data_IF_636950585425
#
_entry.id   IF_636950585425
#
_cell.length_a   1.000
_cell.length_b   1.000
_cell.length_c   1.000
_cell.angle_alpha   90.00
_cell.angle_beta   90.00
_cell.angle_gamma   90.00
#
_symmetry.space_group_name_H-M   'P 1'
#
loop_
_entity.id
_entity.type
_entity.pdbx_description
1 polymer ?
#
# COMPACT_ATOMS: atom_id res chain seq x y z
N UNK A 1 -6.49 4.82 7.48
CA UNK A 1 -7.21 3.81 7.40
C UNK A 1 -7.71 4.30 5.85
N UNK A 2 -8.39 3.34 5.02
CA UNK A 2 -8.68 3.61 3.40
C UNK A 2 -10.15 3.68 3.53
N UNK A 3 -10.59 4.33 2.76
CA UNK A 3 -12.27 4.14 2.74
C UNK A 3 -12.92 4.34 1.15
N UNK A 4 -13.31 3.28 0.55
CA UNK A 4 -13.66 3.27 -1.05
C UNK A 4 -15.32 3.13 -1.07
N UNK A 5 -16.16 3.28 -1.58
CA UNK A 5 -17.41 3.58 -1.71
C UNK A 5 -17.54 2.46 -3.14
N UNK A 6 -18.99 1.15 -2.79
CA UNK A 6 -18.25 0.04 -4.27
C UNK A 6 -19.72 0.42 -4.65
N UNK A 7 -20.35 1.54 -4.92
CA UNK A 7 -22.04 1.79 -5.30
C UNK A 7 -23.24 1.82 -4.38
N UNK A 8 -22.68 1.30 -2.93
CA UNK A 8 -23.97 0.82 -2.33
C UNK A 8 -23.20 1.06 -0.52
N UNK A 9 -21.98 0.60 -0.93
CA UNK A 9 -21.93 0.60 0.53
C UNK A 9 -20.30 1.09 0.74
N UNK A 10 -19.84 2.13 1.85
CA UNK A 10 -18.54 2.08 2.37
C UNK A 10 -17.30 1.06 2.74
N UNK A 11 -16.58 0.94 1.97
CA UNK A 11 -15.61 -0.33 2.44
C UNK A 11 -14.44 0.39 3.01
N UNK A 12 -14.40 -0.34 4.31
CA UNK A 12 -13.23 0.37 5.65
C UNK A 12 -12.31 -0.56 5.49
N UNK A 13 -10.99 -0.20 5.18
CA UNK A 13 -9.64 -0.77 5.49
C UNK A 13 -8.93 -0.26 6.34
N UNK A 14 -8.31 -0.65 7.79
CA UNK A 14 -6.81 -0.23 8.37
C UNK A 14 -5.90 -0.36 7.26
N UNK A 15 -5.26 0.62 6.65
CA UNK A 15 -4.27 0.64 5.74
C UNK A 15 -2.70 0.10 6.72
N UNK A 16 -2.48 1.63 7.42
CA UNK A 16 -1.50 1.18 8.40
C UNK A 16 -2.34 1.73 9.98
N UNK A 17 -1.31 1.39 10.90
CA UNK A 17 -1.58 1.32 12.28
C UNK A 17 -0.80 2.13 13.30
N UNK A 18 0.40 1.98 12.81
CA UNK A 18 1.66 2.84 13.12
C UNK A 18 2.01 4.20 12.57
N UNK A 19 1.26 4.90 12.89
CA UNK A 19 1.25 6.51 11.70
C UNK A 19 1.24 7.39 13.14
N UNK A 20 2.25 8.20 12.75
CA UNK A 20 2.34 9.58 13.94
C UNK A 20 0.69 10.14 14.17
N UNK A 21 0.95 9.87 15.65
CA UNK A 21 -0.62 10.58 16.27
C UNK A 21 0.13 11.74 16.71
N UNK A 22 0.03 13.03 16.01
CA UNK A 22 -0.03 14.08 16.69
C UNK A 22 -1.62 14.03 17.38
N UNK A 23 -1.59 13.58 18.67
CA UNK A 23 -2.45 14.14 19.51
C UNK A 23 -3.65 15.03 19.52
N UNK A 24 -4.94 14.96 19.25
CA UNK A 24 -5.60 15.83 19.22
C UNK A 24 -5.38 16.93 20.73
N UNK A 25 -5.39 18.28 20.31
CA UNK A 25 -4.61 19.28 21.89
C UNK A 25 -3.21 19.48 21.92
N UNK A 26 -2.13 18.42 21.35
CA UNK A 26 -0.65 18.58 21.26
C UNK A 26 -0.54 19.52 19.40
N UNK A 27 0.77 20.37 19.75
CA UNK A 27 0.72 21.48 18.78
C UNK A 27 0.79 20.89 17.39
N UNK A 28 1.24 19.67 17.05
CA UNK A 28 1.85 19.02 16.23
C UNK A 28 0.39 18.21 15.38
N UNK A 29 -0.83 18.41 15.38
CA UNK A 29 -2.10 17.63 14.98
C UNK A 29 -2.26 17.91 13.58
N UNK A 30 -1.47 18.63 12.42
CA UNK A 30 -2.26 19.40 11.25
C UNK A 30 -1.33 18.85 10.25
N UNK A 31 -0.13 18.01 10.00
CA UNK A 31 0.77 17.91 9.42
C UNK A 31 0.89 16.27 8.72
N UNK A 32 0.51 15.61 9.41
CA UNK A 32 0.97 14.20 8.86
C UNK A 32 -0.42 13.67 8.21
N UNK A 33 -0.97 13.90 6.99
CA UNK A 33 -1.67 13.29 6.26
C UNK A 33 -1.11 12.54 5.53
N UNK A 34 -1.78 11.42 5.41
CA UNK A 34 -1.08 10.23 4.06
C UNK A 34 -2.01 10.28 3.15
N UNK A 35 -1.04 10.15 1.63
CA UNK A 35 -1.61 10.34 0.27
C UNK A 35 -1.78 9.74 0.09
N UNK A 36 -3.12 9.19 -0.57
CA UNK A 36 -3.56 8.30 -1.29
C UNK A 36 -3.66 8.51 -3.10
N UNK A 37 -3.50 7.55 -3.81
CA UNK A 37 -3.49 7.46 -4.98
C UNK A 37 -3.68 6.30 -6.12
N UNK A 38 -4.08 5.98 -6.68
CA UNK A 38 -4.69 4.85 -7.03
C UNK A 38 -3.64 4.67 -8.32
N UNK A 39 -3.10 3.17 -9.10
CA UNK A 39 -2.72 2.93 -9.80
C UNK A 39 -3.52 2.61 -10.96
N UNK A 40 -2.84 2.38 -12.32
CA UNK A 40 -4.13 1.65 -13.37
C UNK A 40 -5.04 0.54 -13.47
N UNK A 41 -5.01 0.01 -11.87
CA UNK A 41 -5.88 -1.08 -11.90
C UNK A 41 -6.63 -0.68 -10.58
N UNK A 42 -6.83 0.69 -10.12
CA UNK A 42 -8.08 1.03 -8.83
C UNK A 42 -7.38 0.31 -7.97
N UNK A 43 -6.33 -0.34 -7.58
CA UNK A 43 -5.74 -0.30 -6.67
C UNK A 43 -5.40 0.65 -5.77
N UNK A 44 -5.31 0.89 -4.40
CA UNK A 44 -4.99 1.65 -3.48
C UNK A 44 -3.58 1.86 -3.09
N UNK A 45 -2.74 3.23 -3.35
CA UNK A 45 -1.48 3.10 -2.96
C UNK A 45 -1.73 4.46 -1.77
N UNK A 46 -0.51 4.40 -0.29
CA UNK A 46 -0.71 5.38 0.52
C UNK A 46 0.87 5.59 0.83
N UNK A 47 1.22 7.16 0.36
CA UNK A 47 2.10 7.14 0.99
C UNK A 47 2.11 8.38 2.48
N UNK A 48 2.94 7.86 3.36
CA UNK A 48 2.53 8.96 5.00
C UNK A 48 4.01 8.60 5.69
N UNK A 49 3.68 9.75 6.53
CA UNK A 49 4.97 9.77 7.49
C UNK A 49 4.48 8.85 8.65
N UNK A 50 5.66 7.79 9.40
CA UNK A 50 5.09 7.08 10.53
C UNK A 50 5.64 7.43 12.05
N UNK A 51 5.30 6.84 12.50
CA UNK A 51 5.96 7.07 13.95
C UNK A 51 7.05 6.67 14.65
N UNK A 52 8.18 6.68 13.80
CA UNK A 52 8.86 5.02 14.14
C UNK A 52 10.46 5.59 14.68
N UNK A 53 10.26 7.32 14.50
CA UNK A 53 10.99 7.84 14.88
C UNK A 53 11.30 8.59 16.27
N UNK A 54 12.52 8.21 17.10
CA UNK A 54 12.08 8.84 18.72
C UNK A 54 12.50 9.91 18.72
N UNK A 55 12.03 10.90 17.81
CA UNK A 55 11.96 12.30 17.60
C UNK A 55 11.22 13.22 18.40
N UNK A 56 11.56 14.44 19.22
CA UNK A 56 10.31 15.27 20.17
C UNK A 56 9.39 16.23 18.95
N UNK A 57 9.33 15.80 17.49
CA UNK A 57 9.20 17.02 17.13
C UNK A 57 8.44 16.15 16.14
N UNK A 58 7.57 15.33 16.09
CA UNK A 58 5.96 15.14 15.13
C UNK A 58 6.57 14.68 13.47
N UNK A 59 7.99 14.84 13.60
CA UNK A 59 8.27 13.92 12.18
C UNK A 59 8.53 12.84 12.43
N UNK A 60 8.26 12.05 11.47
CA UNK A 60 8.18 10.50 11.09
C UNK A 60 9.40 10.07 9.98
N UNK A 61 9.65 8.56 9.84
CA UNK A 61 9.73 8.31 8.34
C UNK A 61 9.06 8.44 7.52
N UNK A 62 9.52 8.18 6.37
CA UNK A 62 8.61 8.03 5.29
C UNK A 62 8.20 6.87 5.20
N UNK A 63 6.98 6.85 5.08
CA UNK A 63 6.28 5.18 4.46
C UNK A 63 5.41 5.40 3.34
N UNK A 64 5.44 3.92 2.81
CA UNK A 64 4.85 3.86 2.00
C UNK A 64 4.18 2.42 1.78
N UNK A 65 2.71 2.52 1.47
CA UNK A 65 1.94 1.41 1.67
C UNK A 65 0.62 0.94 0.33
N UNK A 66 0.92 0.02 -0.30
CA UNK A 66 0.29 -0.33 -1.76
C UNK A 66 -0.61 -1.80 -1.26
N UNK A 67 -2.05 -1.85 -1.36
CA UNK A 67 -2.67 -3.08 -1.24
C UNK A 67 -2.61 -4.14 -2.22
N UNK A 68 -1.88 -5.36 -1.49
CA UNK A 68 -1.82 -6.33 -2.66
C UNK A 68 -2.74 -7.27 -1.52
N UNK A 69 -3.88 -7.91 -2.88
CA UNK A 69 -5.31 -8.64 -2.71
C UNK A 69 -5.83 -7.78 -1.44
N UNK A 70 -6.14 -9.00 -0.12
CA UNK A 70 -6.78 -7.82 0.91
C UNK A 70 -6.39 -7.67 1.91
N UNK A 71 -4.73 -7.54 1.70
CA UNK A 71 -3.35 -6.87 2.48
C UNK A 71 -2.52 -5.71 2.17
N UNK A 72 -2.63 -4.94 3.48
CA UNK A 72 -1.22 -3.75 2.77
C UNK A 72 0.00 -4.29 2.81
N UNK A 73 0.72 -4.13 2.03
CA UNK A 73 1.60 -4.29 1.89
C UNK A 73 2.83 -2.82 2.57
N UNK A 74 3.75 -3.30 3.28
CA UNK A 74 3.93 -1.39 3.97
C UNK A 74 5.42 -1.77 3.99
N UNK A 75 6.14 -0.71 3.31
CA UNK A 75 7.41 -0.33 3.72
C UNK A 75 7.75 1.07 3.98
N UNK A 76 9.34 1.28 4.60
CA UNK A 76 10.11 2.09 4.93
C UNK A 76 10.60 3.17 3.65
N UNK A 77 10.02 4.07 2.83
CA UNK A 77 11.12 4.35 1.92
C UNK A 77 12.54 4.57 1.64
N UNK A 78 12.38 5.60 3.55
CA UNK A 78 13.70 5.88 3.60
C UNK A 78 13.93 6.40 5.26
N UNK A 79 14.53 5.29 5.52
CA UNK A 79 14.94 5.60 7.12
C UNK A 79 15.65 7.07 7.57
N UNK A 80 16.27 7.28 6.85
CA UNK A 80 17.02 8.52 7.13
C UNK A 80 16.71 9.74 6.63
N UNK A 81 15.11 9.86 6.63
CA UNK A 81 14.38 11.40 6.05
C UNK A 81 13.04 11.18 7.09
N UNK A 82 13.29 12.37 8.08
CA UNK A 82 12.23 12.62 8.26
C UNK A 82 11.30 13.68 7.79
N UNK A 83 10.18 13.30 7.61
CA UNK A 83 9.03 13.57 6.79
C UNK A 83 7.84 14.52 8.11
N UNK A 84 7.49 16.07 7.60
CA UNK A 84 6.68 16.54 8.07
C UNK A 84 5.40 16.21 7.32
N UNK A 85 5.53 16.13 6.22
CA UNK A 85 4.31 15.83 5.15
C UNK A 85 4.74 15.17 4.12
N UNK A 86 3.97 14.57 3.15
CA UNK A 86 4.27 13.95 2.09
C UNK A 86 3.18 14.53 0.85
N UNK A 87 3.48 13.84 0.21
CA UNK A 87 2.05 14.03 -1.39
C UNK A 87 2.75 12.48 -2.48
N UNK A 88 1.70 11.80 -2.43
CA UNK A 88 1.65 10.67 -4.12
C UNK A 88 1.24 11.12 -5.00
N UNK A 89 2.29 10.56 -5.87
CA UNK A 89 1.59 10.63 -7.47
C UNK A 89 1.74 8.79 -7.83
N UNK A 90 1.50 8.22 -8.90
CA UNK A 90 1.89 7.25 -9.88
C UNK A 90 2.03 7.27 -11.37
N UNK A 91 3.06 7.23 -11.74
CA UNK A 91 3.64 7.11 -13.19
C UNK A 91 2.40 6.75 -14.18
N UNK A 92 2.99 6.57 -15.32
CA UNK A 92 2.18 6.10 -16.51
C UNK A 92 2.61 4.41 -16.10
N UNK A 93 3.37 4.18 -15.27
CA UNK A 93 4.27 2.51 -15.14
C UNK A 93 3.62 2.40 -13.94
N UNK A 94 2.91 2.66 -13.30
CA UNK A 94 2.50 3.16 -11.40
C UNK A 94 3.22 2.81 -10.53
N UNK A 95 4.39 3.30 -10.86
CA UNK A 95 5.51 3.55 -9.95
C UNK A 95 5.38 4.76 -9.10
N UNK A 96 5.53 4.58 -7.57
CA UNK A 96 5.05 5.65 -7.09
C UNK A 96 6.17 6.93 -6.77
N UNK A 97 5.33 8.02 -7.32
CA UNK A 97 6.60 9.46 -7.17
C UNK A 97 6.03 10.41 -5.80
N UNK A 98 7.25 10.67 -4.49
CA UNK A 98 6.65 10.46 -3.53
C UNK A 98 7.59 12.33 -2.95
N UNK A 99 6.87 13.51 -2.88
CA UNK A 99 7.16 14.57 -2.64
C UNK A 99 7.00 15.13 -1.39
N UNK A 100 8.22 15.44 -0.62
CA UNK A 100 7.86 15.25 0.68
C UNK A 100 8.54 16.79 1.54
N UNK A 101 8.05 17.31 2.70
CA UNK A 101 8.75 18.52 3.34
C UNK A 101 9.17 17.58 4.62
N UNK A 102 10.42 17.71 4.34
CA UNK A 102 11.08 17.43 6.07
C UNK A 102 12.51 17.48 6.14
N UNK A 103 13.59 16.63 6.87
CA UNK A 103 15.08 16.93 6.98
C UNK A 103 15.43 15.10 6.72
N UNK A 104 16.99 15.30 6.50
CA UNK A 104 17.55 14.32 6.76
C UNK A 104 18.12 14.27 8.31
N UNK A 105 17.68 12.71 8.67
CA UNK A 105 17.80 12.50 10.40
C UNK A 105 19.70 12.87 10.54
N UNK A 106 19.82 13.48 11.66
CA UNK A 106 21.08 14.22 12.46
C UNK A 106 21.85 14.91 11.41
N UNK A 107 21.01 15.72 10.33
CA UNK A 107 21.17 17.26 9.92
C UNK A 107 21.18 17.96 10.59
N UNK A 108 21.92 19.36 10.68
CA UNK A 108 22.03 20.00 11.10
C UNK A 108 20.39 21.12 11.37
N UNK A 109 19.92 21.00 10.17
CA UNK A 109 18.69 21.39 9.95
C UNK A 109 17.98 20.73 10.99
N UNK A 110 18.11 19.10 10.93
CA UNK A 110 17.09 18.46 11.94
C UNK A 110 17.43 18.86 13.65
N UNK A 111 18.63 18.85 13.68
CA UNK A 111 19.14 19.80 15.58
C UNK A 111 18.30 21.18 15.42
N UNK A 112 18.39 21.98 14.45
CA UNK A 112 18.11 23.74 14.82
C UNK A 112 16.26 23.26 14.66
N UNK A 113 16.03 22.13 13.93
CA UNK A 113 14.30 22.34 13.48
C UNK A 113 13.79 21.76 14.79
N UNK A 114 13.09 22.50 15.29
CA UNK A 114 11.68 22.02 16.01
C UNK A 114 10.38 22.38 15.29
N UNK A 115 9.29 21.82 14.74
CA UNK A 115 8.28 21.32 13.81
C UNK A 115 7.58 23.01 13.46
N UNK A 116 8.31 24.17 13.75
CA UNK A 116 8.07 25.31 13.59
C UNK A 116 8.58 25.99 12.83
N UNK A 117 9.73 25.66 12.24
CA UNK A 117 10.78 26.25 11.09
C UNK A 117 10.38 26.10 9.81
N UNK A 118 10.43 27.61 9.14
CA UNK A 118 9.89 27.79 8.05
C UNK A 118 10.81 27.44 6.91
N UNK A 119 11.94 26.60 7.29
CA UNK A 119 13.04 26.02 6.51
C UNK A 119 13.24 24.58 6.51
N UNK A 120 12.02 23.98 5.54
CA UNK A 120 12.22 22.95 5.40
C UNK A 120 12.36 22.66 4.34
N UNK A 121 13.49 21.68 3.24
CA UNK A 121 13.85 21.55 1.70
C UNK A 121 12.39 20.65 1.49
N UNK A 122 12.41 21.16 0.19
CA UNK A 122 11.22 20.13 -0.63
C UNK A 122 12.40 19.57 -1.01
N UNK A 123 12.15 18.00 -0.40
CA UNK A 123 12.67 16.37 -1.29
C UNK A 123 11.87 15.64 -1.98
N UNK A 124 12.20 14.68 -2.56
CA UNK A 124 11.61 13.57 -3.66
C UNK A 124 12.48 12.25 -2.88
N UNK A 125 11.52 11.19 -3.01
CA UNK A 125 12.02 10.17 -2.80
C UNK A 125 10.54 8.98 -3.93
N UNK A 126 11.41 7.78 -4.05
CA UNK A 126 10.22 6.56 -5.44
C UNK A 126 10.50 5.41 -4.42
N UNK A 127 8.82 4.98 -4.33
CA UNK A 127 8.82 3.58 -3.43
C UNK A 127 9.20 2.30 -4.43
N UNK A 128 10.18 1.20 -4.57
CA UNK A 128 10.77 0.33 -5.20
C UNK A 128 8.97 -0.48 -4.65
N UNK A 129 8.38 -0.80 -6.10
CA UNK A 129 7.09 -2.14 -5.89
C UNK A 129 8.10 -2.99 -5.78
N UNK A 130 7.25 -4.28 -4.77
CA UNK A 130 7.26 -5.77 -5.28
C UNK A 130 7.27 -6.18 -6.53
N UNK A 131 7.95 -6.50 -7.24
CA UNK A 131 7.67 -7.29 -8.16
C UNK A 131 6.36 -8.50 -7.58
N UNK A 132 4.96 -7.80 -8.63
CA UNK A 132 3.83 -8.44 -8.84
C UNK A 132 4.21 -10.03 -9.02
N UNK A 133 4.01 -10.52 -8.32
CA UNK A 133 4.24 -12.66 -8.51
C UNK A 133 2.97 -12.47 -8.98
N UNK A 134 2.58 -12.31 -10.61
CA UNK A 134 1.91 -12.61 -11.28
C UNK A 134 1.51 -14.33 -11.48
N UNK A 135 0.81 -15.01 -10.84
CA UNK A 135 0.11 -16.80 -10.85
C UNK A 135 1.24 -17.34 -11.72
N UNK A 136 2.14 -17.72 -11.07
CA UNK A 136 3.35 -18.98 -12.30
C UNK A 136 2.67 -19.40 -13.02
N UNK A 137 3.42 -19.65 -14.60
CA UNK A 137 2.26 -20.12 -15.24
C UNK A 137 2.03 -21.76 -14.92
N UNK A 138 2.70 -22.30 -13.89
CA UNK A 138 2.67 -23.63 -13.29
C UNK A 138 1.09 -23.33 -12.48
N UNK A 139 0.95 -22.21 -11.84
CA UNK A 139 -0.39 -22.31 -10.67
C UNK A 139 -1.55 -22.20 -11.85
N UNK A 140 -1.37 -21.58 -13.18
CA UNK A 140 -2.92 -21.53 -14.09
C UNK A 140 -2.94 -22.95 -14.94
N UNK A 141 -1.52 -23.46 -15.27
CA UNK A 141 -1.83 -25.08 -15.62
C UNK A 141 -2.15 -26.04 -14.37
N UNK A 142 -2.02 -25.76 -13.38
CA UNK A 142 -2.55 -26.92 -12.81
C UNK A 142 -3.99 -26.80 -12.57
N UNK A 143 -4.44 -25.26 -12.43
CA UNK A 143 -5.99 -25.20 -12.62
C UNK A 143 -6.83 -25.84 -13.87
N UNK A 144 -5.72 -25.27 -14.85
CA UNK A 144 -6.79 -25.74 -15.96
C UNK A 144 -6.68 -27.75 -16.01
N UNK A 145 -5.83 -28.35 -15.49
CA UNK A 145 -5.63 -29.94 -15.75
C UNK A 145 -6.38 -30.03 -14.59
N UNK A 146 -6.84 -29.35 -13.48
CA UNK A 146 -7.98 -30.04 -12.04
C UNK A 146 -9.32 -29.95 -12.77
N UNK A 147 -9.59 -28.86 -13.64
CA UNK A 147 -11.01 -28.33 -14.35
C UNK A 147 -10.81 -29.29 -15.59
N UNK A 148 -9.91 -29.63 -16.56
CA UNK A 148 -10.17 -30.83 -17.70
C UNK A 148 -10.66 -32.39 -17.02
N UNK A 149 -9.42 -32.66 -15.89
CA UNK A 149 -9.88 -33.78 -15.50
C UNK A 149 -11.04 -33.95 -14.80
N UNK A 150 -12.01 -33.04 -14.01
CA UNK A 150 -13.28 -33.03 -13.35
C UNK A 150 -14.02 -33.02 -14.39
N UNK A 151 -14.09 -32.17 -15.75
CA UNK A 151 -14.90 -32.39 -17.17
C UNK A 151 -14.84 -33.85 -17.68
N UNK A 152 -13.66 -34.72 -17.82
CA UNK A 152 -13.60 -36.21 -17.91
C UNK A 152 -14.22 -37.05 -17.24
N UNK A 153 -14.29 -36.18 -15.94
CA UNK A 153 -14.60 -37.53 -14.90
C UNK A 153 -16.22 -37.37 -14.91
N UNK A 154 -16.72 -36.60 -15.09
CA UNK A 154 -18.26 -35.85 -15.26
C UNK A 154 -18.90 -36.29 -16.36
N UNK A 155 -18.14 -36.42 -17.76
CA UNK A 155 -18.56 -37.07 -18.91
C UNK A 155 -18.52 -38.80 -19.03
N UNK A 156 -17.72 -39.27 -18.05
CA UNK A 156 -17.53 -40.48 -17.73
C UNK A 156 -18.64 -40.80 -16.75
N UNK A 157 -18.86 -40.20 -16.04
CA UNK A 157 -19.90 -40.64 -14.83
C UNK A 157 -21.62 -40.61 -15.86
N UNK A 158 -21.58 -39.40 -16.73
CA UNK A 158 -22.98 -39.31 -17.49
C UNK A 158 -22.69 -40.40 -18.34
N UNK A 159 -21.49 -41.08 -19.37
CA UNK A 159 -21.65 -42.15 -20.35
C UNK A 159 -22.49 -43.41 -19.49
N UNK A 160 -21.40 -43.68 -17.95
CA UNK A 160 -22.02 -44.60 -17.64
C UNK A 160 -23.29 -44.95 -16.97
N UNK A 161 -24.00 -43.63 -16.54
CA UNK A 161 -25.36 -43.37 -16.01
C UNK A 161 -26.40 -43.82 -16.74
N UNK A 162 -26.03 -43.68 -17.86
CA UNK A 162 -26.94 -43.16 -19.59
C UNK A 162 -26.71 -45.15 -20.09
N UNK A 163 -25.49 -45.72 -19.66
CA UNK A 163 -25.61 -47.17 -19.84
C UNK A 163 -26.69 -48.44 -19.40
N UNK A 164 -26.84 -47.94 -17.89
CA UNK A 164 -27.21 -48.56 -16.89
C UNK A 164 -29.02 -47.83 -16.73
N UNK A 165 -29.50 -47.27 -17.76
CA UNK A 165 -30.98 -46.80 -17.80
C UNK A 165 -31.63 -47.68 -18.98
N UNK A 166 -31.15 -48.35 -19.80
CA UNK A 166 -31.19 -49.29 -21.32
C UNK A 166 -30.84 -50.46 -20.74
N UNK A 167 -30.76 -51.02 -19.66
CA UNK A 167 -30.54 -52.62 -19.57
C UNK A 167 -31.46 -52.84 -18.26
#
# INVERSE_FOLDING_TARGET
MCASWNGTAWNIQEAVSRVTTGGVGTHVGFFTMGYLSLDSHDTPHIAFANDFASVPSGWGNLGYASLTGKTWDIQIVDSTILAQSCYLSLGSDDNPYISLMGVIQGSEAADLTGPYTWISPVMYATAILPSVMEPTETAIVIVFVVAMAACVGLLVYFKKRKKQKYS
#
